data_IF_601931251903
#
_entry.id   IF_601931251903
#
_cell.length_a   1.000
_cell.length_b   1.000
_cell.length_c   1.000
_cell.angle_alpha   90.00
_cell.angle_beta   90.00
_cell.angle_gamma   90.00
#
_symmetry.space_group_name_H-M   'P 1'
#
loop_
_entity.id
_entity.type
_entity.pdbx_description
1 polymer ?
#
# COMPACT_ATOMS: atom_id res chain seq x y z
N UNK A 1 -31.51 -37.46 -4.59
CA UNK A 1 -30.90 -35.78 -5.00
C UNK A 1 -29.60 -36.52 -5.34
N UNK A 2 -29.05 -36.74 -6.65
CA UNK A 2 -27.85 -37.41 -7.22
C UNK A 2 -26.78 -36.19 -6.90
N UNK A 3 -25.94 -36.51 -5.84
CA UNK A 3 -24.26 -35.63 -6.06
C UNK A 3 -23.61 -36.05 -6.96
N UNK A 4 -23.30 -34.62 -7.91
CA UNK A 4 -22.11 -35.06 -8.62
C UNK A 4 -20.97 -34.22 -8.42
N UNK A 5 -20.21 -35.13 -8.01
CA UNK A 5 -18.55 -34.80 -7.59
C UNK A 5 -17.63 -34.00 -8.86
N UNK A 6 -17.32 -32.77 -9.02
CA UNK A 6 -16.42 -32.40 -9.74
C UNK A 6 -15.12 -32.56 -8.96
N UNK A 7 -14.08 -33.50 -9.95
CA UNK A 7 -12.87 -32.91 -9.44
C UNK A 7 -12.04 -31.62 -10.15
N UNK A 8 -11.78 -31.03 -8.93
CA UNK A 8 -10.45 -30.04 -9.91
C UNK A 8 -9.33 -30.00 -9.47
N UNK A 9 -8.60 -30.59 -10.70
CA UNK A 9 -7.10 -30.58 -10.90
C UNK A 9 -6.26 -29.24 -10.72
N UNK A 10 -6.41 -28.66 -9.44
CA UNK A 10 -5.53 -28.04 -9.55
C UNK A 10 -3.79 -27.95 -9.34
N UNK A 11 -3.22 -27.66 -10.71
CA UNK A 11 -2.06 -27.72 -11.18
C UNK A 11 -1.06 -27.32 -9.81
N UNK A 12 -0.31 -28.29 -9.27
CA UNK A 12 0.80 -28.87 -8.26
C UNK A 12 1.81 -27.73 -8.36
N UNK A 13 1.54 -26.57 -7.39
CA UNK A 13 2.38 -25.45 -7.43
C UNK A 13 4.14 -25.65 -7.48
N UNK A 14 4.22 -26.73 -6.31
CA UNK A 14 6.14 -27.45 -6.92
C UNK A 14 6.33 -28.45 -7.82
N UNK A 15 5.33 -28.62 -8.73
CA UNK A 15 6.38 -29.06 -9.90
C UNK A 15 6.58 -27.48 -11.30
N UNK A 16 5.75 -26.24 -10.76
CA UNK A 16 6.34 -25.39 -11.30
C UNK A 16 7.45 -24.64 -10.78
N UNK A 17 7.63 -24.18 -9.77
CA UNK A 17 9.08 -24.02 -9.08
C UNK A 17 10.37 -24.89 -9.26
N UNK A 18 10.04 -25.84 -9.60
CA UNK A 18 10.67 -27.14 -9.97
C UNK A 18 11.75 -26.54 -11.25
N UNK A 19 10.82 -26.09 -12.26
CA UNK A 19 11.09 -25.54 -13.22
C UNK A 19 11.72 -24.27 -13.61
N UNK A 20 11.41 -23.17 -13.02
CA UNK A 20 11.89 -21.95 -12.46
C UNK A 20 13.33 -21.82 -12.49
N UNK A 21 13.50 -22.75 -11.18
CA UNK A 21 14.82 -22.56 -11.10
C UNK A 21 15.81 -23.22 -11.78
N UNK A 22 15.81 -23.22 -12.96
CA UNK A 22 16.64 -24.03 -14.50
C UNK A 22 17.05 -22.64 -15.08
N UNK A 23 16.29 -21.88 -15.63
CA UNK A 23 16.23 -20.32 -16.00
C UNK A 23 17.07 -19.23 -15.33
N UNK A 24 18.75 -19.34 -15.10
CA UNK A 24 19.40 -18.60 -15.25
C UNK A 24 19.25 -17.58 -15.92
N UNK A 25 18.50 -16.19 -16.34
CA UNK A 25 18.48 -15.33 -17.33
C UNK A 25 17.92 -14.61 -17.32
N UNK A 26 16.51 -14.07 -16.95
CA UNK A 26 15.57 -12.65 -17.24
C UNK A 26 14.53 -13.16 -16.35
N UNK A 27 14.54 -12.17 -15.20
CA UNK A 27 13.13 -12.59 -13.98
C UNK A 27 11.98 -11.77 -14.43
N UNK A 28 12.18 -11.10 -15.60
CA UNK A 28 10.92 -9.85 -15.76
C UNK A 28 9.93 -10.97 -17.20
N UNK A 29 10.71 -12.17 -17.50
CA UNK A 29 9.84 -12.74 -18.65
C UNK A 29 9.65 -14.01 -17.61
N UNK A 30 9.98 -14.79 -16.83
CA UNK A 30 9.33 -15.70 -15.75
C UNK A 30 8.05 -15.46 -14.90
N UNK A 31 7.80 -14.07 -14.87
CA UNK A 31 6.58 -13.57 -14.14
C UNK A 31 5.33 -13.77 -15.24
N UNK A 32 5.46 -13.37 -16.28
CA UNK A 32 4.13 -13.26 -16.88
C UNK A 32 3.11 -14.61 -17.54
N UNK A 33 4.38 -16.00 -17.21
CA UNK A 33 3.58 -17.18 -17.58
C UNK A 33 3.00 -17.40 -15.96
N UNK A 34 3.60 -16.56 -14.80
CA UNK A 34 2.92 -16.98 -13.20
C UNK A 34 2.15 -15.92 -13.24
N UNK A 35 1.58 -15.28 -13.82
CA UNK A 35 0.33 -14.12 -13.40
C UNK A 35 -0.62 -14.86 -12.70
N UNK A 36 -0.47 -14.77 -11.31
CA UNK A 36 -1.72 -14.81 -10.54
C UNK A 36 -2.44 -12.98 -10.38
N UNK A 37 -3.48 -13.53 -10.29
CA UNK A 37 -4.12 -12.27 -9.85
C UNK A 37 -3.41 -11.04 -9.60
N UNK A 38 -3.36 -9.80 -9.96
CA UNK A 38 -3.23 -9.06 -9.11
C UNK A 38 -4.08 -8.30 -8.09
N UNK A 39 -2.99 -7.78 -6.64
CA UNK A 39 -3.59 -8.36 -5.41
C UNK A 39 -3.95 -6.38 -5.14
N UNK A 40 -5.20 -6.05 -4.91
CA UNK A 40 -5.10 -4.85 -3.98
C UNK A 40 -5.35 -5.40 -3.09
N UNK A 41 -4.49 -4.52 -2.16
CA UNK A 41 -4.11 -4.25 -0.65
C UNK A 41 -4.56 -3.06 -0.29
N UNK A 42 -5.19 -2.67 0.58
CA UNK A 42 -5.72 -1.75 1.64
C UNK A 42 -5.12 -1.82 3.04
N UNK A 43 -3.79 -0.89 3.04
CA UNK A 43 -2.86 -0.53 4.12
C UNK A 43 -3.10 0.67 5.15
N UNK A 44 -3.83 0.94 5.78
CA UNK A 44 -4.32 1.44 6.89
C UNK A 44 -5.64 2.19 6.86
N UNK A 45 -6.05 2.70 7.79
CA UNK A 45 -5.38 4.20 8.58
C UNK A 45 -4.35 3.73 9.90
N UNK A 46 -4.88 2.69 10.50
CA UNK A 46 -4.49 2.24 12.12
C UNK A 46 -3.23 1.27 12.27
N UNK A 47 -2.14 1.19 10.65
CA UNK A 47 -1.47 0.21 10.44
C UNK A 47 -0.29 0.67 11.22
N UNK A 48 0.66 0.06 12.16
CA UNK A 48 2.26 0.75 12.98
C UNK A 48 2.51 1.10 12.34
N UNK A 49 2.88 0.40 10.61
CA UNK A 49 3.70 1.36 9.88
C UNK A 49 3.85 2.29 9.29
N UNK A 50 2.14 2.68 9.23
CA UNK A 50 1.97 4.33 8.63
C UNK A 50 2.19 5.41 9.65
N UNK A 51 3.25 5.03 10.41
CA UNK A 51 3.50 6.59 11.70
C UNK A 51 2.62 7.42 11.86
N UNK A 52 1.14 7.87 12.08
CA UNK A 52 0.19 8.39 12.29
C UNK A 52 -0.70 7.66 11.19
N UNK A 53 -2.01 8.78 10.72
CA UNK A 53 -3.08 8.26 10.00
C UNK A 53 -2.70 8.43 8.74
N UNK A 54 -2.28 7.20 7.70
CA UNK A 54 -2.47 7.11 6.47
C UNK A 54 -2.72 6.08 6.26
N UNK A 55 -3.48 5.90 4.95
CA UNK A 55 -3.99 5.06 3.94
C UNK A 55 -3.62 4.94 2.85
N UNK A 56 -3.06 3.26 2.50
CA UNK A 56 -2.80 2.66 0.85
C UNK A 56 -3.19 1.84 0.61
N UNK A 57 -3.83 2.35 -0.98
CA UNK A 57 -4.33 1.38 -1.81
C UNK A 57 -2.92 1.07 -2.55
N UNK A 58 -2.76 -0.28 -2.58
CA UNK A 58 -1.29 -1.36 -3.00
C UNK A 58 -1.96 -1.78 -4.24
N UNK A 59 -1.39 -2.06 -5.15
CA UNK A 59 -2.16 -3.56 -6.23
C UNK A 59 0.20 -3.86 -6.40
N UNK A 60 -0.18 -5.12 -5.91
CA UNK A 60 0.45 -5.71 -5.78
C UNK A 60 0.55 -7.16 -7.01
N UNK A 61 1.75 -7.17 -7.46
CA UNK A 61 2.36 -8.39 -7.99
C UNK A 61 3.16 -9.51 -7.41
N UNK A 62 2.76 -10.46 -6.38
CA UNK A 62 3.23 -11.12 -5.38
C UNK A 62 3.57 -10.06 -4.58
N UNK A 63 5.54 -10.08 -4.67
CA UNK A 63 6.02 -9.06 -3.38
C UNK A 63 6.36 -7.50 -4.09
N UNK A 64 5.79 -7.69 -5.63
CA UNK A 64 6.57 -6.44 -6.10
C UNK A 64 5.40 -5.23 -5.66
N UNK A 65 5.65 -4.45 -6.05
CA UNK A 65 4.50 -3.33 -6.05
C UNK A 65 4.49 -2.51 -7.34
N UNK A 66 3.42 -2.47 -7.97
CA UNK A 66 3.62 -2.21 -9.60
C UNK A 66 2.35 -0.84 -9.59
N UNK A 67 1.43 -0.13 -8.07
CA UNK A 67 1.20 0.91 -7.59
C UNK A 67 0.98 1.39 -6.40
N UNK A 68 0.71 2.31 -5.67
CA UNK A 68 0.37 2.88 -4.70
C UNK A 68 -0.13 4.28 -4.82
N UNK A 69 -1.36 3.94 -4.10
CA UNK A 69 -2.22 5.24 -4.22
C UNK A 69 -2.29 5.90 -2.69
N UNK A 70 -1.77 7.10 -2.24
CA UNK A 70 -1.96 7.25 -1.28
C UNK A 70 -2.98 8.01 -1.08
N UNK A 71 -4.02 7.63 0.59
CA UNK A 71 -5.00 8.47 0.21
C UNK A 71 -4.91 9.38 1.86
N UNK A 72 -4.92 10.50 1.42
CA UNK A 72 -4.16 11.77 2.52
C UNK A 72 -5.49 12.28 2.82
N UNK A 73 -5.38 13.57 4.43
CA UNK A 73 -6.25 14.30 4.95
C UNK A 73 -7.20 13.54 5.55
N UNK A 74 -6.60 12.29 6.48
CA UNK A 74 -7.13 12.17 7.69
C UNK A 74 -6.56 12.88 8.87
N UNK A 75 -5.80 13.59 8.95
CA UNK A 75 -4.87 14.63 9.89
C UNK A 75 -5.38 16.40 9.39
N UNK A 76 -5.93 16.45 8.50
CA UNK A 76 -5.80 17.85 7.94
C UNK A 76 -7.29 18.16 8.97
N UNK A 77 -6.42 19.49 9.62
CA UNK A 77 -7.11 20.26 10.57
C UNK A 77 -7.79 21.57 9.99
N UNK A 78 -7.42 21.90 8.50
CA UNK A 78 -7.46 23.59 7.84
C UNK A 78 -6.77 24.61 8.91
N UNK A 79 -5.86 24.30 9.20
CA UNK A 79 -4.79 25.43 10.03
C UNK A 79 -4.95 26.90 9.00
N UNK A 80 -4.72 26.54 7.69
CA UNK A 80 -4.33 27.67 6.73
C UNK A 80 -6.01 28.71 6.89
N UNK A 81 -6.90 28.11 6.86
CA UNK A 81 -8.51 28.94 7.17
C UNK A 81 -8.65 29.50 8.87
N UNK A 82 -7.22 28.52 9.43
CA UNK A 82 -7.20 29.07 10.86
C UNK A 82 -6.84 30.54 11.20
N UNK A 83 -5.42 30.62 10.44
CA UNK A 83 -4.83 31.42 9.88
C UNK A 83 -5.16 32.80 9.74
N UNK A 84 -6.11 32.58 8.66
CA UNK A 84 -6.75 33.84 7.93
C UNK A 84 -7.90 33.95 9.39
N UNK A 85 -7.92 33.74 10.26
CA UNK A 85 -8.39 34.30 11.42
C UNK A 85 -8.10 34.57 12.57
N UNK A 86 -6.82 34.99 12.39
CA UNK A 86 -5.90 35.25 13.77
C UNK A 86 -4.73 36.11 13.15
N UNK A 87 -4.00 36.95 14.33
CA UNK A 87 -3.19 37.76 14.00
C UNK A 87 -1.80 36.78 14.52
N UNK A 88 -0.50 36.91 13.59
CA UNK A 88 1.04 36.60 13.05
C UNK A 88 0.84 36.35 14.58
N UNK A 89 1.12 37.12 15.70
CA UNK A 89 1.99 36.53 16.78
C UNK A 89 0.47 34.99 17.25
N UNK A 90 -0.37 35.22 17.09
CA UNK A 90 -1.71 34.14 17.80
C UNK A 90 -1.43 33.01 16.62
N UNK A 91 -0.89 32.71 15.80
CA UNK A 91 -0.65 31.58 15.00
C UNK A 91 0.91 31.16 15.40
N UNK A 92 1.94 31.59 15.89
CA UNK A 92 3.40 30.74 16.22
C UNK A 92 2.90 29.48 16.57
N UNK A 93 2.24 29.32 17.23
CA UNK A 93 1.96 28.00 17.97
C UNK A 93 1.51 26.52 16.96
N UNK A 94 0.67 27.17 15.72
CA UNK A 94 -0.12 26.29 14.56
C UNK A 94 1.12 26.15 14.04
N UNK A 95 2.46 26.46 13.32
CA UNK A 95 3.50 26.30 12.72
C UNK A 95 4.42 25.17 13.60
N UNK A 96 4.06 24.95 14.62
CA UNK A 96 5.46 24.13 15.32
C UNK A 96 4.59 22.61 15.26
N UNK A 97 2.96 22.70 14.95
CA UNK A 97 2.43 21.74 14.84
C UNK A 97 1.85 20.87 13.73
N UNK A 98 2.74 21.55 12.56
CA UNK A 98 2.37 21.02 11.13
C UNK A 98 3.43 19.75 10.72
N UNK A 99 4.48 20.35 11.61
CA UNK A 99 6.01 18.97 11.63
C UNK A 99 6.11 19.50 12.81
N UNK A 100 5.46 17.96 13.64
CA UNK A 100 5.19 17.94 15.03
C UNK A 100 7.00 17.37 15.51
N UNK A 101 7.79 16.95 14.79
CA UNK A 101 8.90 16.09 15.13
C UNK A 101 9.99 17.59 14.96
N UNK A 102 10.07 18.89 14.40
CA UNK A 102 11.15 19.57 14.19
C UNK A 102 10.07 21.47 14.38
N UNK A 103 9.94 21.22 15.60
CA UNK A 103 8.92 22.46 15.55
C UNK A 103 9.75 24.08 15.43
N UNK A 104 11.34 23.91 15.23
CA UNK A 104 11.78 25.06 15.27
C UNK A 104 12.33 25.76 13.95
N UNK A 105 12.21 24.61 13.12
CA UNK A 105 13.00 23.74 11.60
C UNK A 105 12.68 25.47 10.35
#
# INVERSE_FOLDING_TARGET
>A
MSTSTQEIEAPDAAAKIARATVAHGDYRQSTEDLIGEKLVLNMGPSHPATHGVLRLILELDGEVITRAEPDVGFLHRGDEKIAENMQYNQFVPYTDRLDYLAPLA
#
